data_IF_511011451986
#
_entry.id   IF_511011451986
#
_cell.length_a   1.000
_cell.length_b   1.000
_cell.length_c   1.000
_cell.angle_alpha   90.00
_cell.angle_beta   90.00
_cell.angle_gamma   90.00
#
_symmetry.space_group_name_H-M   'P 1'
#
loop_
_entity.id
_entity.type
_entity.pdbx_description
1 polymer ?
2 non-polymer ?
3 non-polymer ?
4 water ?
#
# COMPACT_ATOMS: atom_id res chain seq x y z
N UNK A 1 -3.99 26.76 14.99
CA UNK A 1 -5.28 26.36 14.32
C UNK A 1 -5.21 26.37 12.81
N UNK A 2 -4.73 27.45 12.25
CA UNK A 2 -4.62 27.52 10.82
C UNK A 2 -3.58 26.49 10.38
N UNK A 3 -2.52 26.38 11.17
CA UNK A 3 -1.44 25.52 10.81
C UNK A 3 -1.96 24.02 10.71
N UNK A 4 -2.92 23.67 11.57
CA UNK A 4 -3.48 22.36 11.56
C UNK A 4 -4.41 22.18 10.35
N UNK A 5 -5.14 23.24 10.09
CA UNK A 5 -5.94 23.29 8.92
C UNK A 5 -5.09 23.03 7.69
N UNK A 6 -3.97 23.71 7.57
CA UNK A 6 -3.11 23.58 6.40
C UNK A 6 -2.54 22.17 6.31
N UNK A 7 -2.13 21.56 7.45
CA UNK A 7 -1.59 20.23 7.47
C UNK A 7 -2.61 19.27 6.95
N UNK A 8 -3.86 19.44 7.37
CA UNK A 8 -4.85 18.45 6.98
C UNK A 8 -5.22 18.61 5.51
N UNK A 9 -5.21 19.87 5.06
CA UNK A 9 -5.50 20.15 3.64
C UNK A 9 -4.38 19.54 2.82
N UNK A 10 -3.13 19.73 3.24
CA UNK A 10 -1.96 19.22 2.44
C UNK A 10 -2.06 17.65 2.50
N UNK A 11 -2.40 17.03 3.65
CA UNK A 11 -2.34 15.55 3.76
C UNK A 11 -3.43 15.02 2.81
N UNK A 12 -4.59 15.68 2.79
CA UNK A 12 -5.69 15.24 1.91
C UNK A 12 -5.28 15.37 0.42
N UNK A 13 -4.72 16.46 -0.03
CA UNK A 13 -4.26 16.49 -1.40
C UNK A 13 -3.08 15.53 -1.72
N UNK A 14 -2.10 15.38 -0.84
CA UNK A 14 -1.05 14.34 -1.10
C UNK A 14 -1.70 12.90 -1.14
N UNK A 15 -2.55 12.54 -0.20
CA UNK A 15 -3.06 11.17 -0.19
C UNK A 15 -3.99 10.99 -1.38
N UNK A 16 -4.79 11.99 -1.70
CA UNK A 16 -5.67 11.95 -2.86
C UNK A 16 -4.90 11.80 -4.15
N UNK A 17 -3.81 12.52 -4.32
CA UNK A 17 -2.85 12.25 -5.42
C UNK A 17 -2.23 10.80 -5.46
N UNK A 18 -1.73 10.30 -4.33
CA UNK A 18 -1.13 8.98 -4.28
C UNK A 18 -2.16 7.95 -4.72
N UNK A 19 -3.44 8.10 -4.32
CA UNK A 19 -4.51 7.15 -4.71
C UNK A 19 -4.84 7.28 -6.16
N UNK A 20 -4.80 8.50 -6.65
CA UNK A 20 -5.00 8.75 -8.07
C UNK A 20 -4.01 7.92 -8.93
N UNK A 21 -2.70 8.07 -8.78
CA UNK A 21 -1.63 7.26 -9.40
C UNK A 21 -1.94 5.77 -9.27
N UNK A 22 -2.20 5.30 -8.05
CA UNK A 22 -2.63 3.89 -7.82
C UNK A 22 -3.82 3.38 -8.66
N UNK A 23 -4.95 4.07 -8.65
CA UNK A 23 -6.15 3.69 -9.38
C UNK A 23 -5.96 3.74 -10.91
N UNK A 24 -5.13 4.67 -11.37
CA UNK A 24 -4.88 4.78 -12.81
C UNK A 24 -4.17 3.52 -13.25
N UNK A 25 -3.19 3.07 -12.46
CA UNK A 25 -2.50 1.80 -12.75
C UNK A 25 -3.50 0.64 -12.80
N UNK A 26 -4.41 0.59 -11.84
CA UNK A 26 -5.41 -0.47 -11.86
C UNK A 26 -6.41 -0.51 -13.03
N UNK A 27 -6.87 0.67 -13.47
CA UNK A 27 -7.76 0.82 -14.56
C UNK A 27 -7.06 0.33 -15.85
N UNK A 28 -5.77 0.68 -16.01
CA UNK A 28 -4.93 0.08 -17.04
C UNK A 28 -4.87 -1.42 -17.05
N UNK A 29 -4.69 -2.03 -15.88
CA UNK A 29 -4.53 -3.47 -15.78
C UNK A 29 -5.85 -4.13 -16.18
N UNK A 30 -6.94 -3.53 -15.78
CA UNK A 30 -8.29 -4.10 -16.08
C UNK A 30 -8.51 -4.00 -17.52
N UNK A 31 -8.19 -2.88 -18.13
CA UNK A 31 -8.39 -2.74 -19.58
C UNK A 31 -7.64 -3.76 -20.39
N UNK A 32 -6.37 -3.99 -20.04
CA UNK A 32 -5.52 -5.03 -20.64
C UNK A 32 -6.10 -6.44 -20.54
N UNK A 33 -6.59 -6.78 -19.36
CA UNK A 33 -7.31 -8.02 -19.14
C UNK A 33 -8.55 -8.08 -20.02
N UNK A 34 -9.38 -7.03 -20.08
CA UNK A 34 -10.62 -7.12 -20.88
C UNK A 34 -10.33 -7.28 -22.36
N UNK A 35 -9.30 -6.59 -22.84
CA UNK A 35 -8.93 -6.66 -24.22
C UNK A 35 -8.38 -8.03 -24.58
N UNK A 36 -7.56 -8.57 -23.71
CA UNK A 36 -7.08 -9.94 -23.87
C UNK A 36 -8.20 -10.98 -23.88
N UNK A 37 -9.14 -10.92 -22.93
CA UNK A 37 -10.36 -11.71 -23.01
C UNK A 37 -11.18 -11.49 -24.33
N UNK A 38 -11.44 -10.26 -24.81
CA UNK A 38 -12.07 -10.11 -26.11
C UNK A 38 -11.29 -10.75 -27.28
N UNK A 39 -9.96 -10.74 -27.19
CA UNK A 39 -9.10 -11.23 -28.24
C UNK A 39 -9.29 -12.76 -28.31
N UNK A 40 -9.21 -13.43 -27.15
CA UNK A 40 -9.34 -14.86 -27.05
C UNK A 40 -10.71 -15.32 -27.53
N UNK A 41 -11.76 -14.57 -27.21
CA UNK A 41 -13.14 -14.89 -27.58
C UNK A 41 -13.52 -14.59 -29.02
N UNK A 42 -12.79 -13.70 -29.70
CA UNK A 42 -13.19 -13.34 -31.06
C UNK A 42 -13.17 -14.53 -32.05
N UNK B 3 -10.05 20.11 18.62
CA UNK B 3 -11.20 19.13 18.49
C UNK B 3 -11.82 18.87 17.10
N UNK B 4 -12.26 19.92 16.39
CA UNK B 4 -12.64 19.76 14.96
C UNK B 4 -11.52 19.13 14.19
N UNK B 5 -10.31 19.57 14.47
CA UNK B 5 -9.11 19.05 13.80
C UNK B 5 -9.06 17.51 14.08
N UNK B 6 -9.28 17.18 15.33
CA UNK B 6 -8.98 15.86 15.76
C UNK B 6 -10.06 14.93 15.25
N UNK B 7 -11.34 15.35 15.26
CA UNK B 7 -12.43 14.53 14.66
C UNK B 7 -12.25 14.37 13.15
N UNK B 8 -11.86 15.46 12.48
CA UNK B 8 -11.69 15.41 11.06
C UNK B 8 -10.45 14.54 10.79
N UNK B 9 -9.36 14.70 11.55
CA UNK B 9 -8.22 13.75 11.33
C UNK B 9 -8.66 12.28 11.55
N UNK B 10 -9.42 11.99 12.59
CA UNK B 10 -9.89 10.60 12.77
C UNK B 10 -10.73 10.08 11.64
N UNK B 11 -11.64 10.91 11.18
CA UNK B 11 -12.47 10.56 10.06
C UNK B 11 -11.61 10.31 8.79
N UNK B 12 -10.60 11.16 8.62
CA UNK B 12 -9.66 11.03 7.45
C UNK B 12 -8.96 9.64 7.52
N UNK B 13 -8.54 9.24 8.69
CA UNK B 13 -7.84 7.92 8.86
C UNK B 13 -8.77 6.74 8.71
N UNK B 14 -9.98 6.88 9.26
CA UNK B 14 -10.98 5.90 9.03
C UNK B 14 -11.20 5.67 7.49
N UNK B 15 -11.42 6.75 6.73
CA UNK B 15 -11.65 6.72 5.28
C UNK B 15 -10.47 6.10 4.57
N UNK B 16 -9.28 6.50 4.93
CA UNK B 16 -8.10 5.99 4.22
C UNK B 16 -7.88 4.46 4.47
N UNK B 17 -8.17 4.02 5.69
CA UNK B 17 -8.13 2.62 6.08
C UNK B 17 -9.08 1.83 5.22
N UNK B 18 -10.27 2.38 5.03
CA UNK B 18 -11.33 1.73 4.19
C UNK B 18 -10.86 1.69 2.73
N UNK B 19 -10.20 2.73 2.21
CA UNK B 19 -9.76 2.78 0.80
C UNK B 19 -8.68 1.72 0.73
N UNK B 20 -7.86 1.68 1.75
CA UNK B 20 -6.63 0.84 1.69
C UNK B 20 -7.06 -0.59 1.52
N UNK B 21 -7.98 -1.05 2.37
CA UNK B 21 -8.41 -2.42 2.34
C UNK B 21 -9.15 -2.75 0.97
N UNK B 22 -9.96 -1.83 0.50
CA UNK B 22 -10.80 -2.07 -0.67
C UNK B 22 -9.86 -2.22 -1.87
N UNK B 23 -8.91 -1.33 -1.96
CA UNK B 23 -7.95 -1.35 -3.04
C UNK B 23 -6.95 -2.50 -2.98
N UNK B 24 -6.51 -2.90 -1.79
CA UNK B 24 -5.59 -4.03 -1.73
C UNK B 24 -6.35 -5.24 -2.22
N UNK B 25 -7.65 -5.37 -1.90
CA UNK B 25 -8.39 -6.46 -2.32
C UNK B 25 -8.55 -6.45 -3.86
N UNK B 26 -8.94 -5.33 -4.46
CA UNK B 26 -8.97 -5.14 -5.91
C UNK B 26 -7.64 -5.51 -6.59
N UNK B 27 -6.53 -5.01 -6.08
CA UNK B 27 -5.22 -5.38 -6.58
C UNK B 27 -4.98 -6.88 -6.51
N UNK B 28 -5.51 -7.50 -5.46
CA UNK B 28 -5.25 -8.90 -5.25
C UNK B 28 -6.05 -9.71 -6.31
N UNK B 29 -7.31 -9.40 -6.43
CA UNK B 29 -8.13 -9.99 -7.45
C UNK B 29 -7.55 -9.74 -8.86
N UNK B 30 -7.08 -8.52 -9.17
CA UNK B 30 -6.49 -8.27 -10.49
C UNK B 30 -5.29 -9.18 -10.71
N UNK B 31 -4.46 -9.35 -9.68
CA UNK B 31 -3.28 -10.20 -9.77
C UNK B 31 -3.63 -11.67 -9.99
N UNK B 32 -4.61 -12.20 -9.26
CA UNK B 32 -5.03 -13.57 -9.51
C UNK B 32 -5.52 -13.77 -10.96
N UNK B 33 -6.37 -12.87 -11.52
CA UNK B 33 -6.78 -12.92 -12.94
C UNK B 33 -5.53 -12.87 -13.88
N UNK B 34 -4.55 -12.05 -13.59
CA UNK B 34 -3.44 -11.97 -14.54
C UNK B 34 -2.67 -13.28 -14.50
N UNK B 35 -2.50 -13.85 -13.32
CA UNK B 35 -1.79 -15.13 -13.16
C UNK B 35 -2.52 -16.29 -13.87
N UNK B 36 -3.85 -16.31 -13.81
CA UNK B 36 -4.63 -17.31 -14.47
C UNK B 36 -4.53 -17.19 -16.00
N UNK B 37 -4.60 -15.96 -16.55
CA UNK B 37 -4.41 -15.80 -17.97
C UNK B 37 -2.99 -16.22 -18.37
N UNK B 38 -1.97 -15.84 -17.62
CA UNK B 38 -0.60 -16.26 -18.01
C UNK B 38 -0.48 -17.78 -18.03
N UNK B 39 -1.14 -18.39 -17.07
CA UNK B 39 -1.11 -19.82 -16.88
C UNK B 39 -1.74 -20.53 -18.04
N UNK B 40 -2.93 -20.08 -18.42
CA UNK B 40 -3.65 -20.48 -19.65
C UNK B 40 -2.76 -20.41 -20.90
N UNK B 41 -2.03 -19.31 -21.09
CA UNK B 41 -1.26 -19.13 -22.29
C UNK B 41 0.11 -19.83 -22.29
N UNK B 42 0.47 -20.43 -21.16
CA UNK B 42 1.76 -21.10 -20.97
C UNK B 42 1.90 -22.28 -21.94
N UNK C 3 -17.04 26.94 9.36
CA UNK C 3 -16.80 27.51 7.98
C UNK C 3 -15.46 26.94 7.33
N UNK C 4 -14.25 27.31 7.72
CA UNK C 4 -13.02 26.68 7.06
C UNK C 4 -12.86 25.16 7.34
N UNK C 5 -13.20 24.77 8.54
CA UNK C 5 -13.34 23.38 8.87
C UNK C 5 -14.56 22.73 8.18
N UNK C 6 -15.68 23.42 8.15
CA UNK C 6 -16.84 22.89 7.45
C UNK C 6 -16.61 22.79 5.97
N UNK C 7 -15.90 23.74 5.41
CA UNK C 7 -15.61 23.69 4.01
C UNK C 7 -14.65 22.52 3.66
N UNK C 8 -13.76 22.16 4.57
CA UNK C 8 -12.78 21.08 4.32
C UNK C 8 -13.57 19.74 4.40
N UNK C 9 -14.43 19.63 5.41
CA UNK C 9 -15.29 18.45 5.58
C UNK C 9 -16.10 18.16 4.33
N UNK C 10 -16.75 19.18 3.83
CA UNK C 10 -17.51 19.09 2.57
C UNK C 10 -16.62 18.72 1.37
N UNK C 11 -15.45 19.33 1.21
CA UNK C 11 -14.60 19.08 0.06
C UNK C 11 -14.17 17.60 0.13
N UNK C 12 -13.91 17.14 1.33
CA UNK C 12 -13.47 15.76 1.55
C UNK C 12 -14.59 14.75 1.27
N UNK C 13 -15.81 15.02 1.76
CA UNK C 13 -16.96 14.19 1.46
C UNK C 13 -17.31 14.17 -0.06
N UNK C 14 -17.30 15.30 -0.72
CA UNK C 14 -17.56 15.34 -2.16
C UNK C 14 -16.47 14.51 -2.91
N UNK C 15 -15.20 14.70 -2.52
CA UNK C 15 -14.16 13.96 -3.22
C UNK C 15 -14.32 12.47 -2.94
N UNK C 16 -14.52 12.10 -1.68
CA UNK C 16 -14.77 10.72 -1.37
C UNK C 16 -15.95 10.02 -2.04
N UNK C 17 -17.07 10.71 -2.20
CA UNK C 17 -18.18 10.16 -2.93
C UNK C 17 -17.80 9.87 -4.41
N UNK C 18 -17.20 10.84 -5.08
CA UNK C 18 -16.92 10.74 -6.49
C UNK C 18 -15.92 9.61 -6.71
N UNK C 19 -14.97 9.51 -5.83
CA UNK C 19 -13.99 8.41 -5.90
C UNK C 19 -14.77 7.08 -5.67
N UNK C 20 -15.63 7.03 -4.65
CA UNK C 20 -16.47 5.84 -4.38
C UNK C 20 -17.21 5.28 -5.67
N UNK C 21 -17.86 6.18 -6.41
CA UNK C 21 -18.61 5.81 -7.60
C UNK C 21 -17.65 5.17 -8.58
N UNK C 22 -16.47 5.77 -8.72
CA UNK C 22 -15.52 5.33 -9.74
C UNK C 22 -14.86 3.99 -9.39
N UNK C 23 -14.44 3.82 -8.15
CA UNK C 23 -13.97 2.54 -7.69
C UNK C 23 -15.00 1.41 -7.73
N UNK C 24 -16.30 1.69 -7.53
CA UNK C 24 -17.30 0.59 -7.58
C UNK C 24 -17.45 0.08 -9.03
N UNK C 25 -17.22 0.98 -9.95
CA UNK C 25 -17.25 0.70 -11.34
C UNK C 25 -16.04 -0.21 -11.73
N UNK C 26 -14.85 0.00 -11.13
CA UNK C 26 -13.74 -0.90 -11.38
C UNK C 26 -14.01 -2.28 -10.82
N UNK C 27 -14.56 -2.30 -9.60
CA UNK C 27 -14.85 -3.49 -8.85
C UNK C 27 -15.92 -4.34 -9.59
N UNK C 28 -16.96 -3.71 -10.15
CA UNK C 28 -17.85 -4.43 -11.04
C UNK C 28 -17.17 -5.00 -12.28
N UNK C 29 -16.27 -4.26 -12.92
CA UNK C 29 -15.62 -4.81 -14.09
C UNK C 29 -14.88 -6.05 -13.66
N UNK C 30 -14.32 -6.04 -12.45
CA UNK C 30 -13.53 -7.18 -11.97
C UNK C 30 -14.42 -8.36 -11.67
N UNK C 31 -15.61 -8.03 -11.21
CA UNK C 31 -16.53 -9.03 -10.75
C UNK C 31 -17.03 -9.79 -11.98
N UNK C 32 -17.30 -9.07 -13.03
CA UNK C 32 -17.75 -9.62 -14.29
C UNK C 32 -16.68 -10.50 -14.95
N UNK C 33 -15.43 -10.09 -14.86
CA UNK C 33 -14.35 -10.89 -15.44
C UNK C 33 -14.24 -12.22 -14.65
N UNK C 34 -14.18 -12.10 -13.30
CA UNK C 34 -14.24 -13.27 -12.41
C UNK C 34 -15.41 -14.19 -12.77
N UNK C 35 -16.62 -13.63 -12.84
CA UNK C 35 -17.78 -14.45 -13.20
C UNK C 35 -17.54 -15.18 -14.51
N UNK C 36 -16.99 -14.49 -15.50
CA UNK C 36 -16.69 -15.09 -16.79
C UNK C 36 -15.60 -16.18 -16.81
N UNK C 37 -14.46 -15.93 -16.17
CA UNK C 37 -13.45 -16.99 -15.96
C UNK C 37 -14.07 -18.24 -15.27
N UNK C 38 -14.78 -18.06 -14.17
CA UNK C 38 -15.55 -19.14 -13.52
C UNK C 38 -16.46 -19.92 -14.50
N UNK C 39 -17.01 -19.24 -15.50
CA UNK C 39 -17.94 -19.90 -16.39
C UNK C 39 -17.13 -20.74 -17.40
N UNK C 40 -15.95 -20.24 -17.74
CA UNK C 40 -15.12 -20.86 -18.78
C UNK C 40 -14.53 -22.17 -18.23
N UNK C 41 -14.28 -22.16 -16.92
CA UNK C 41 -13.66 -23.24 -16.14
C UNK C 41 -14.75 -24.11 -15.52
N UNK C 42 -15.71 -24.45 -16.36
CA UNK C 42 -16.90 -25.13 -15.92
C UNK C 42 -17.40 -25.84 -17.15
N UNK D 2 4.76 5.45 33.25
CA UNK D 2 3.36 5.32 33.88
C UNK D 2 2.25 6.26 33.32
N UNK D 3 2.55 7.49 32.91
CA UNK D 3 1.51 8.29 32.18
C UNK D 3 1.27 7.67 30.82
N UNK D 4 0.02 7.77 30.32
CA UNK D 4 -0.39 7.17 29.09
C UNK D 4 0.47 7.72 27.93
N UNK D 5 0.79 9.03 27.90
CA UNK D 5 1.62 9.56 26.77
C UNK D 5 2.99 8.86 26.77
N UNK D 6 3.54 8.65 27.99
CA UNK D 6 4.87 8.09 28.20
C UNK D 6 4.92 6.62 27.80
N UNK D 7 3.95 5.80 28.20
CA UNK D 7 3.91 4.42 27.76
C UNK D 7 3.74 4.24 26.20
N UNK D 8 2.88 5.04 25.58
CA UNK D 8 2.77 5.07 24.14
C UNK D 8 4.08 5.50 23.44
N UNK D 9 4.77 6.43 24.07
CA UNK D 9 6.03 6.85 23.53
C UNK D 9 6.99 5.70 23.61
N UNK D 10 6.92 4.91 24.67
CA UNK D 10 7.84 3.77 24.78
C UNK D 10 7.50 2.75 23.70
N UNK D 11 6.22 2.49 23.47
CA UNK D 11 5.86 1.52 22.49
C UNK D 11 6.32 1.98 21.07
N UNK D 12 6.11 3.26 20.75
CA UNK D 12 6.49 3.83 19.46
C UNK D 12 7.94 3.61 19.26
N UNK D 13 8.72 3.92 20.26
CA UNK D 13 10.16 3.86 20.07
C UNK D 13 10.73 2.46 20.02
N UNK D 14 10.21 1.55 20.84
CA UNK D 14 10.68 0.14 20.82
C UNK D 14 10.29 -0.43 19.43
N UNK D 15 9.08 -0.15 18.98
CA UNK D 15 8.65 -0.76 17.72
C UNK D 15 9.29 -0.15 16.49
N UNK D 16 9.59 1.15 16.52
CA UNK D 16 10.37 1.77 15.45
C UNK D 16 11.74 1.15 15.28
N UNK D 17 12.40 0.82 16.37
CA UNK D 17 13.66 0.17 16.33
C UNK D 17 13.58 -1.25 15.77
N UNK D 18 12.57 -1.99 16.17
CA UNK D 18 12.41 -3.32 15.64
C UNK D 18 12.16 -3.23 14.13
N UNK D 19 11.45 -2.20 13.69
CA UNK D 19 11.17 -2.04 12.25
C UNK D 19 12.48 -1.69 11.58
N UNK D 20 13.19 -0.77 12.16
CA UNK D 20 14.43 -0.34 11.61
C UNK D 20 15.30 -1.56 11.37
N UNK D 21 15.50 -2.37 12.42
CA UNK D 21 16.29 -3.59 12.32
C UNK D 21 15.81 -4.55 11.21
N UNK D 22 14.52 -4.79 11.15
CA UNK D 22 13.92 -5.73 10.17
C UNK D 22 14.10 -5.24 8.77
N UNK D 23 13.97 -3.95 8.59
CA UNK D 23 14.05 -3.40 7.22
C UNK D 23 15.55 -3.35 6.76
N UNK D 24 16.48 -3.20 7.68
CA UNK D 24 17.91 -3.19 7.29
C UNK D 24 18.31 -4.56 6.80
N UNK D 25 17.71 -5.56 7.41
CA UNK D 25 17.96 -6.94 7.04
C UNK D 25 17.47 -7.26 5.62
N UNK D 26 16.30 -6.73 5.32
CA UNK D 26 15.70 -6.83 3.99
C UNK D 26 16.55 -6.01 2.92
N UNK D 27 16.96 -4.78 3.26
CA UNK D 27 17.74 -3.94 2.41
C UNK D 27 19.03 -4.63 2.07
N UNK D 28 19.64 -5.28 3.06
CA UNK D 28 20.88 -6.03 2.84
C UNK D 28 20.69 -7.19 1.88
N UNK D 29 19.58 -7.90 2.01
CA UNK D 29 19.31 -9.00 1.10
C UNK D 29 19.13 -8.49 -0.31
N UNK D 30 18.37 -7.41 -0.47
CA UNK D 30 18.13 -6.88 -1.80
C UNK D 30 19.49 -6.52 -2.43
N UNK D 31 20.34 -5.89 -1.64
CA UNK D 31 21.55 -5.35 -2.18
C UNK D 31 22.53 -6.46 -2.60
N UNK D 32 22.63 -7.52 -1.83
CA UNK D 32 23.37 -8.73 -2.29
C UNK D 32 22.83 -9.33 -3.56
N UNK D 33 21.51 -9.35 -3.72
CA UNK D 33 20.87 -9.79 -4.97
C UNK D 33 21.22 -8.87 -6.16
N UNK D 34 21.12 -7.54 -5.96
CA UNK D 34 21.40 -6.63 -7.09
C UNK D 34 22.86 -6.80 -7.51
N UNK D 35 23.72 -7.00 -6.53
CA UNK D 35 25.20 -7.09 -6.70
C UNK D 35 25.47 -8.36 -7.46
N UNK D 36 24.75 -9.44 -7.15
CA UNK D 36 25.02 -10.70 -7.84
C UNK D 36 24.57 -10.63 -9.27
N UNK D 37 23.39 -10.04 -9.48
CA UNK D 37 22.81 -9.91 -10.84
C UNK D 37 23.69 -9.01 -11.71
N UNK D 38 24.22 -7.91 -11.15
CA UNK D 38 25.18 -7.03 -11.81
C UNK D 38 26.52 -7.73 -12.11
N UNK D 39 26.91 -8.63 -11.24
CA UNK D 39 28.07 -9.46 -11.53
C UNK D 39 27.85 -10.34 -12.79
N UNK D 40 26.73 -11.07 -12.76
CA UNK D 40 26.31 -12.00 -13.82
C UNK D 40 26.25 -11.34 -15.18
N UNK D 41 25.98 -10.05 -15.20
CA UNK D 41 25.76 -9.32 -16.46
C UNK D 41 27.03 -8.61 -16.88
N UNK D 42 28.00 -8.56 -15.98
CA UNK D 42 29.29 -7.89 -16.20
C UNK D 42 29.94 -8.33 -17.53
N UNK E 3 -10.10 8.46 25.25
CA UNK E 3 -10.69 8.95 23.98
C UNK E 3 -9.60 9.41 22.97
N UNK E 4 -8.87 10.50 23.27
CA UNK E 4 -7.65 10.82 22.47
C UNK E 4 -6.66 9.60 22.53
N UNK E 5 -6.35 9.12 23.73
CA UNK E 5 -5.41 7.98 23.91
C UNK E 5 -5.86 6.68 23.25
N UNK E 6 -7.15 6.36 23.33
CA UNK E 6 -7.68 5.10 22.80
C UNK E 6 -7.59 5.19 21.28
N UNK E 7 -7.95 6.32 20.71
CA UNK E 7 -7.82 6.57 19.27
C UNK E 7 -6.36 6.36 18.76
N UNK E 8 -5.38 6.96 19.45
CA UNK E 8 -3.98 6.84 19.04
C UNK E 8 -3.54 5.44 19.18
N UNK E 9 -3.88 4.80 20.30
CA UNK E 9 -3.46 3.39 20.51
C UNK E 9 -3.96 2.51 19.38
N UNK E 10 -5.23 2.67 19.05
CA UNK E 10 -5.80 1.84 18.01
C UNK E 10 -5.17 2.12 16.69
N UNK E 11 -4.97 3.38 16.36
CA UNK E 11 -4.27 3.62 15.05
C UNK E 11 -2.87 3.00 15.01
N UNK E 12 -2.16 3.05 16.14
CA UNK E 12 -0.78 2.55 16.24
C UNK E 12 -0.89 1.06 16.02
N UNK E 13 -1.84 0.42 16.64
CA UNK E 13 -2.00 -1.04 16.44
C UNK E 13 -2.42 -1.46 15.00
N UNK E 14 -3.29 -0.72 14.41
CA UNK E 14 -3.77 -1.11 13.08
C UNK E 14 -2.61 -0.90 12.06
N UNK E 15 -1.90 0.18 12.23
CA UNK E 15 -0.91 0.61 11.24
C UNK E 15 0.23 -0.46 11.29
N UNK E 16 0.65 -0.85 12.50
CA UNK E 16 1.66 -1.89 12.64
C UNK E 16 1.23 -3.23 12.05
N UNK E 17 -0.03 -3.59 12.26
CA UNK E 17 -0.56 -4.81 11.69
C UNK E 17 -0.50 -4.77 10.15
N UNK E 18 -1.00 -3.69 9.54
CA UNK E 18 -1.02 -3.60 8.09
C UNK E 18 0.45 -3.60 7.53
N UNK E 19 1.34 -2.90 8.21
CA UNK E 19 2.75 -2.87 7.84
C UNK E 19 3.36 -4.28 8.00
N UNK E 20 3.02 -4.95 9.07
CA UNK E 20 3.45 -6.37 9.25
C UNK E 20 3.01 -7.31 8.06
N UNK E 21 1.73 -7.32 7.69
CA UNK E 21 1.17 -8.13 6.58
C UNK E 21 2.03 -7.82 5.30
N UNK E 22 2.24 -6.54 5.05
CA UNK E 22 2.92 -6.07 3.86
C UNK E 22 4.41 -6.49 3.86
N UNK E 23 5.10 -6.30 4.94
CA UNK E 23 6.52 -6.69 5.01
C UNK E 23 6.63 -8.20 4.88
N UNK E 24 5.67 -8.96 5.37
CA UNK E 24 5.67 -10.41 5.14
C UNK E 24 5.53 -10.73 3.66
N UNK E 25 4.74 -9.96 2.90
CA UNK E 25 4.61 -10.24 1.47
C UNK E 25 5.99 -9.96 0.82
N UNK E 26 6.60 -8.84 1.15
CA UNK E 26 7.96 -8.56 0.60
C UNK E 26 9.03 -9.57 0.98
N UNK E 27 9.08 -10.01 2.22
CA UNK E 27 10.01 -11.05 2.58
C UNK E 27 9.77 -12.36 1.75
N UNK E 28 8.50 -12.72 1.54
CA UNK E 28 8.31 -13.90 0.71
C UNK E 28 8.80 -13.68 -0.77
N UNK E 29 8.65 -12.46 -1.28
CA UNK E 29 9.10 -12.17 -2.64
C UNK E 29 10.62 -12.32 -2.65
N UNK E 30 11.28 -11.75 -1.65
CA UNK E 30 12.73 -11.81 -1.59
C UNK E 30 13.12 -13.28 -1.49
N UNK E 31 12.41 -14.09 -0.71
CA UNK E 31 12.81 -15.51 -0.59
C UNK E 31 12.66 -16.23 -1.90
N UNK E 32 11.56 -15.98 -2.63
CA UNK E 32 11.34 -16.55 -4.00
C UNK E 32 12.46 -16.20 -4.99
N UNK E 33 12.88 -14.95 -4.96
CA UNK E 33 14.02 -14.47 -5.76
C UNK E 33 15.27 -15.28 -5.36
N UNK E 34 15.60 -15.38 -4.08
CA UNK E 34 16.85 -16.03 -3.67
C UNK E 34 16.87 -17.49 -4.03
N UNK E 35 15.70 -18.13 -3.94
CA UNK E 35 15.53 -19.53 -4.28
C UNK E 35 15.75 -19.79 -5.76
N UNK E 36 15.19 -18.91 -6.60
CA UNK E 36 15.35 -18.92 -8.07
C UNK E 36 16.78 -18.74 -8.50
N UNK E 37 17.47 -17.72 -7.97
CA UNK E 37 18.88 -17.53 -8.22
C UNK E 37 19.74 -18.77 -7.91
N UNK E 38 19.43 -19.41 -6.79
CA UNK E 38 20.16 -20.60 -6.40
C UNK E 38 19.92 -21.75 -7.38
N UNK E 39 18.70 -21.86 -7.89
CA UNK E 39 18.32 -22.92 -8.82
C UNK E 39 19.07 -22.70 -10.15
N UNK E 40 19.11 -21.44 -10.58
CA UNK E 40 19.92 -21.04 -11.73
C UNK E 40 21.44 -21.35 -11.55
N UNK E 41 22.04 -21.02 -10.42
CA UNK E 41 23.48 -21.27 -10.23
C UNK E 41 23.79 -22.75 -9.94
N UNK E 42 22.75 -23.58 -9.82
CA UNK E 42 22.95 -24.97 -9.43
C UNK E 42 23.85 -25.80 -10.37
N UNK F 2 1.46 22.22 23.72
CA UNK F 2 1.07 22.06 25.16
C UNK F 2 0.45 20.68 25.41
N UNK F 3 -0.08 20.09 24.32
CA UNK F 3 -0.92 18.89 24.30
C UNK F 3 -0.08 17.75 23.77
N UNK F 4 0.40 16.89 24.67
CA UNK F 4 1.32 15.84 24.27
C UNK F 4 0.73 14.85 23.27
N UNK F 5 -0.59 14.71 23.23
CA UNK F 5 -1.31 13.82 22.31
C UNK F 5 -1.23 14.25 20.88
N UNK F 6 -1.31 15.58 20.65
CA UNK F 6 -1.10 16.12 19.29
C UNK F 6 0.36 15.91 18.91
N UNK F 7 1.24 16.07 19.89
CA UNK F 7 2.69 15.88 19.64
C UNK F 7 3.02 14.41 19.25
N UNK F 8 2.37 13.46 19.91
CA UNK F 8 2.59 12.05 19.64
C UNK F 8 2.00 11.77 18.24
N UNK F 9 0.86 12.38 17.92
CA UNK F 9 0.32 12.16 16.58
C UNK F 9 1.32 12.59 15.49
N UNK F 10 1.99 13.71 15.72
CA UNK F 10 2.78 14.32 14.71
C UNK F 10 3.95 13.43 14.44
N UNK F 11 4.56 12.90 15.50
CA UNK F 11 5.73 12.10 15.36
C UNK F 11 5.29 10.81 14.67
N UNK F 12 4.08 10.31 14.99
CA UNK F 12 3.64 9.03 14.39
C UNK F 12 3.35 9.23 12.88
N UNK F 13 2.80 10.39 12.55
CA UNK F 13 2.54 10.70 11.19
C UNK F 13 3.72 10.81 10.31
N UNK F 14 4.69 11.60 10.74
CA UNK F 14 5.93 11.83 9.98
C UNK F 14 6.70 10.49 9.86
N UNK F 15 6.88 9.80 10.96
CA UNK F 15 7.55 8.45 10.95
C UNK F 15 6.94 7.54 9.93
N UNK F 16 5.63 7.32 10.01
CA UNK F 16 4.94 6.54 9.02
C UNK F 16 5.08 6.95 7.51
N UNK F 17 5.16 8.25 7.24
CA UNK F 17 5.32 8.75 5.90
C UNK F 17 6.75 8.48 5.43
N UNK F 18 7.70 8.54 6.34
CA UNK F 18 9.05 8.25 5.94
C UNK F 18 9.23 6.75 5.75
N UNK F 19 8.68 5.94 6.65
CA UNK F 19 8.64 4.52 6.37
C UNK F 19 7.97 4.23 5.01
N UNK F 20 6.80 4.81 4.75
CA UNK F 20 6.10 4.60 3.48
C UNK F 20 7.04 4.87 2.31
N UNK F 21 7.77 5.97 2.34
CA UNK F 21 8.70 6.35 1.22
C UNK F 21 9.78 5.21 1.13
N UNK F 22 10.26 4.75 2.29
CA UNK F 22 11.35 3.81 2.32
C UNK F 22 10.84 2.49 1.76
N UNK F 23 9.69 2.03 2.21
CA UNK F 23 9.17 0.77 1.71
C UNK F 23 8.81 0.88 0.24
N UNK F 24 8.35 2.05 -0.23
CA UNK F 24 8.06 2.16 -1.64
C UNK F 24 9.31 1.91 -2.44
N UNK F 25 10.43 2.46 -2.00
CA UNK F 25 11.66 2.27 -2.75
C UNK F 25 12.05 0.80 -2.72
N UNK F 26 11.91 0.13 -1.59
CA UNK F 26 12.24 -1.30 -1.52
C UNK F 26 11.40 -2.05 -2.50
N UNK F 27 10.09 -1.77 -2.53
CA UNK F 27 9.20 -2.49 -3.44
C UNK F 27 9.58 -2.35 -4.89
N UNK F 28 9.97 -1.16 -5.33
CA UNK F 28 10.39 -0.90 -6.71
C UNK F 28 11.68 -1.69 -7.01
N UNK F 29 12.62 -1.75 -6.05
CA UNK F 29 13.82 -2.53 -6.24
C UNK F 29 13.44 -4.01 -6.43
N UNK F 30 12.53 -4.51 -5.62
CA UNK F 30 12.14 -5.91 -5.71
C UNK F 30 11.50 -6.18 -7.05
N UNK F 31 10.65 -5.26 -7.51
CA UNK F 31 9.93 -5.37 -8.74
C UNK F 31 10.91 -5.32 -9.92
N UNK F 32 11.89 -4.44 -9.82
CA UNK F 32 12.94 -4.40 -10.85
C UNK F 32 13.72 -5.70 -10.92
N UNK F 33 14.03 -6.31 -9.78
CA UNK F 33 14.69 -7.66 -9.74
C UNK F 33 13.84 -8.79 -10.37
N UNK F 34 12.56 -8.94 -9.94
CA UNK F 34 11.63 -9.86 -10.56
C UNK F 34 11.53 -9.66 -12.10
N UNK F 35 11.33 -8.43 -12.57
CA UNK F 35 11.21 -8.15 -13.99
C UNK F 35 12.47 -8.61 -14.69
N UNK F 36 13.61 -8.37 -14.10
CA UNK F 36 14.88 -8.86 -14.70
C UNK F 36 15.03 -10.43 -14.84
N UNK F 37 14.73 -11.18 -13.79
CA UNK F 37 14.70 -12.63 -13.83
C UNK F 37 13.71 -13.18 -14.89
N UNK F 38 12.51 -12.60 -14.96
CA UNK F 38 11.55 -12.86 -16.03
C UNK F 38 12.23 -12.70 -17.41
N UNK F 39 12.96 -11.59 -17.60
CA UNK F 39 13.61 -11.28 -18.88
C UNK F 39 14.63 -12.36 -19.25
N UNK F 40 15.32 -12.84 -18.25
CA UNK F 40 16.37 -13.81 -18.43
C UNK F 40 15.75 -15.15 -18.83
N UNK F 41 14.61 -15.45 -18.23
CA UNK F 41 13.92 -16.73 -18.45
C UNK F 41 13.08 -16.88 -19.72
N UNK F 42 12.71 -15.78 -20.38
CA UNK F 42 11.88 -15.90 -21.62
C UNK F 42 12.65 -16.43 -22.83
#
# INVERSE_FOLDING_TARGET
ELDKWASLWNWFNITNWLWYIKIEELKSKIKRIENEIKRIKK
ELDKWASLWNWFNITNWLWYIKIEELKSKIKRIENEIKRIKK
ELDKWASLWNWFNITNWLWYIKIEELKSKIKRIENEIKRIKK
ELDKWASLWNWFNITNWLWYIKIEELKSKIKRIENEIKRIKK
ELDKWASLWNWFNITNWLWYIKIEELKSKIKRIENEIKRIKK
ELDKWASLWNWFNITNWLWYIKIEELKSKIKRIENEIKRIKK
#
